data_IF_163458107099
#
_entry.id   IF_163458107099
#
_cell.length_a   1.000
_cell.length_b   1.000
_cell.length_c   1.000
_cell.angle_alpha   90.00
_cell.angle_beta   90.00
_cell.angle_gamma   90.00
#
_symmetry.space_group_name_H-M   'P 1'
#
loop_
_entity.id
_entity.type
_entity.pdbx_description
1 polymer ?
#
# COMPACT_ATOMS: atom_id res chain seq x y z
N UNK A 1 -19.36 10.98 15.80
CA UNK A 1 -18.41 11.19 14.82
C UNK A 1 -17.53 12.11 14.95
N UNK A 2 -16.84 11.34 14.05
CA UNK A 2 -15.19 11.51 14.52
C UNK A 2 -14.85 13.17 13.47
N UNK A 3 -14.83 14.43 14.21
CA UNK A 3 -14.24 15.23 13.16
C UNK A 3 -13.13 15.27 13.35
N UNK A 4 -12.16 16.04 12.33
CA UNK A 4 -10.93 16.31 12.14
C UNK A 4 -10.59 17.20 12.76
N UNK A 5 -9.81 17.85 13.80
CA UNK A 5 -9.31 18.84 14.44
C UNK A 5 -8.77 19.75 13.38
N UNK A 6 -8.64 20.91 13.67
CA UNK A 6 -7.97 21.67 13.01
C UNK A 6 -6.37 21.67 11.85
N UNK A 7 -5.62 20.74 12.98
CA UNK A 7 -4.33 20.37 12.38
C UNK A 7 -4.46 19.21 11.01
N UNK A 8 -5.66 18.76 11.43
CA UNK A 8 -5.96 17.30 10.23
C UNK A 8 -6.44 18.18 9.48
N UNK A 9 -7.61 19.04 9.48
CA UNK A 9 -8.30 19.73 8.05
C UNK A 9 -6.94 20.14 7.51
N UNK A 10 -5.73 20.63 8.14
CA UNK A 10 -5.12 21.37 7.19
C UNK A 10 -4.23 20.64 6.48
N UNK A 11 -4.04 19.31 7.15
CA UNK A 11 -2.97 18.46 6.43
C UNK A 11 -3.77 17.77 5.05
N UNK A 12 -5.46 18.03 5.19
CA UNK A 12 -6.26 17.16 4.19
C UNK A 12 -6.26 18.18 2.98
N UNK A 13 -6.62 19.64 3.24
CA UNK A 13 -6.49 20.58 2.37
C UNK A 13 -5.07 20.48 1.63
N UNK A 14 -3.75 20.35 2.10
CA UNK A 14 -2.62 20.50 1.56
C UNK A 14 -2.49 19.30 0.83
N UNK A 15 -3.11 17.98 0.88
CA UNK A 15 -2.92 16.56 0.71
C UNK A 15 -3.93 16.92 -0.83
N UNK A 16 -4.97 17.30 -0.72
CA UNK A 16 -5.97 17.72 -2.11
C UNK A 16 -4.99 18.66 -2.97
N UNK A 17 -4.46 19.41 -3.08
CA UNK A 17 -3.78 20.36 -3.48
C UNK A 17 -2.67 19.77 -4.29
N UNK A 18 -2.04 18.83 -3.59
CA UNK A 18 -0.95 17.94 -3.61
C UNK A 18 -1.76 16.59 -5.13
N UNK A 19 -2.92 16.32 -4.60
CA UNK A 19 -3.12 15.13 -5.16
C UNK A 19 -3.41 15.93 -6.60
N UNK A 20 -3.96 16.99 -6.79
CA UNK A 20 -3.75 17.53 -8.38
C UNK A 20 -2.77 17.13 -9.18
N UNK A 21 -1.52 17.24 -9.02
CA UNK A 21 -0.43 16.75 -9.63
C UNK A 21 -1.12 15.49 -9.96
N UNK A 22 -1.22 14.44 -9.47
CA UNK A 22 -1.72 13.08 -9.68
C UNK A 22 -2.78 13.28 -10.44
N UNK A 23 -3.75 13.74 -11.47
CA UNK A 23 -5.06 14.22 -12.43
C UNK A 23 -4.15 14.00 -13.68
N UNK A 24 -2.87 14.67 -14.10
CA UNK A 24 -2.26 14.97 -15.13
C UNK A 24 -1.73 13.60 -15.86
N UNK A 25 -1.32 12.15 -14.43
CA UNK A 25 -1.15 11.16 -15.78
C UNK A 25 -2.26 9.88 -15.04
N UNK A 26 -2.93 9.96 -14.17
CA UNK A 26 -4.19 9.10 -13.85
C UNK A 26 -4.79 7.83 -14.86
N UNK A 27 -5.29 8.94 -16.07
CA UNK A 27 -5.49 8.19 -16.73
C UNK A 27 -4.64 7.42 -17.86
N UNK A 28 -3.92 8.28 -17.90
CA UNK A 28 -2.22 7.25 -18.54
C UNK A 28 -1.74 6.37 -18.03
N UNK A 29 -1.91 6.20 -16.89
CA UNK A 29 -1.30 5.23 -16.09
C UNK A 29 -2.42 3.91 -16.07
N UNK A 30 -3.37 4.37 -16.75
CA UNK A 30 -4.23 2.75 -16.90
C UNK A 30 -3.34 1.91 -18.04
N UNK A 31 -2.90 2.95 -18.86
CA UNK A 31 -2.12 2.33 -20.15
C UNK A 31 -1.10 2.35 -20.22
N UNK A 32 -0.09 3.02 -19.68
CA UNK A 32 1.30 3.26 -19.30
C UNK A 32 1.64 2.94 -18.10
N UNK A 33 2.23 2.32 -17.04
CA UNK A 33 2.64 2.24 -16.20
C UNK A 33 3.99 3.01 -16.35
N UNK A 34 4.65 3.62 -16.93
CA UNK A 34 6.17 4.39 -17.31
C UNK A 34 5.60 6.20 -17.61
N UNK A 35 4.28 6.67 -17.41
CA UNK A 35 3.97 7.68 -17.39
C UNK A 35 4.27 8.20 -16.18
N UNK A 36 4.47 7.86 -14.93
CA UNK A 36 4.82 8.27 -13.72
C UNK A 36 5.58 9.05 -13.89
N UNK A 37 6.92 8.65 -14.89
CA UNK A 37 8.05 9.80 -14.99
C UNK A 37 7.80 10.92 -15.37
N UNK A 38 6.56 11.57 -15.89
CA UNK A 38 6.56 13.00 -16.32
C UNK A 38 5.56 13.54 -14.90
N UNK A 39 5.51 12.82 -13.94
CA UNK A 39 5.50 13.96 -12.54
C UNK A 39 6.06 13.45 -11.37
N UNK A 40 7.60 12.97 -11.31
CA UNK A 40 8.24 12.60 -10.30
C UNK A 40 8.59 13.95 -9.58
N UNK A 41 8.73 15.21 -10.59
CA UNK A 41 9.40 16.44 -9.80
C UNK A 41 8.49 17.26 -8.85
N UNK A 42 7.03 16.75 -9.28
CA UNK A 42 5.84 17.77 -8.44
C UNK A 42 6.04 17.26 -6.95
N UNK A 43 5.71 18.28 -6.15
CA UNK A 43 5.88 18.44 -4.66
C UNK A 43 5.50 17.02 -4.11
N UNK A 44 4.50 16.21 -4.61
CA UNK A 44 3.94 15.05 -3.96
C UNK A 44 4.93 13.80 -4.29
N UNK A 45 5.49 13.73 -5.51
CA UNK A 45 6.27 12.28 -5.89
C UNK A 45 7.20 12.44 -4.78
N UNK A 46 8.10 13.96 -4.99
CA UNK A 46 9.36 13.80 -4.28
C UNK A 46 9.33 13.52 -3.03
N UNK A 47 8.30 13.89 -2.16
CA UNK A 47 7.16 13.46 -0.70
C UNK A 47 7.42 12.23 -0.72
N UNK A 48 6.58 11.50 -1.42
CA UNK A 48 6.18 10.11 -1.27
C UNK A 48 7.65 9.31 -1.42
N UNK A 49 8.70 9.47 -2.61
CA UNK A 49 9.86 8.79 -2.48
C UNK A 49 11.03 8.83 -1.21
N UNK A 50 11.19 10.21 -0.54
CA UNK A 50 11.99 10.30 0.42
C UNK A 50 11.11 10.65 2.14
N UNK A 51 10.36 11.36 1.81
CA UNK A 51 10.15 11.97 2.89
C UNK A 51 10.22 11.65 4.09
N UNK A 52 9.97 9.84 4.74
CA UNK A 52 9.92 9.64 6.08
C UNK A 52 10.94 8.82 6.15
N UNK A 53 11.74 8.12 5.38
CA UNK A 53 13.12 7.40 5.89
C UNK A 53 13.83 7.78 5.27
N UNK A 54 14.28 8.96 3.77
CA UNK A 54 15.43 9.26 3.56
C UNK A 54 15.44 10.72 3.32
N UNK A 55 14.80 11.44 4.57
CA UNK A 55 14.49 13.26 4.04
C UNK A 55 16.15 13.77 3.68
N UNK A 56 16.22 14.25 2.72
CA UNK A 56 17.07 15.46 1.92
C UNK A 56 16.93 16.67 2.07
N UNK A 57 17.94 17.47 1.44
CA UNK A 57 16.96 19.14 1.61
C UNK A 57 16.35 19.31 0.61
N UNK A 58 16.26 18.49 -0.29
CA UNK A 58 15.51 18.90 -1.55
C UNK A 58 13.75 17.98 -1.75
N UNK A 59 13.59 17.21 0.17
CA UNK A 59 12.37 16.54 0.26
C UNK A 59 11.50 18.09 0.16
N UNK A 60 10.70 18.07 -0.66
CA UNK A 60 9.43 19.35 -0.02
C UNK A 60 8.78 18.59 1.34
N UNK A 61 8.92 20.47 1.66
CA UNK A 61 7.97 20.00 3.16
C UNK A 61 6.56 20.28 3.54
N UNK A 62 6.00 19.42 3.94
CA UNK A 62 4.73 19.23 3.71
C UNK A 62 4.08 19.67 5.41
N UNK A 63 4.13 21.20 4.73
CA UNK A 63 3.44 22.04 5.57
C UNK A 63 2.16 22.71 5.41
N UNK A 64 0.87 22.93 6.22
CA UNK A 64 -0.09 23.66 5.97
C UNK A 64 -0.80 24.13 7.16
N UNK A 65 -1.38 25.36 7.35
CA UNK A 65 -2.19 26.24 8.13
C UNK A 65 -1.01 25.87 9.36
N UNK A 66 0.11 26.62 8.94
CA UNK A 66 0.85 26.71 10.25
C UNK A 66 1.63 25.25 10.71
N UNK A 67 0.98 23.67 10.52
CA UNK A 67 1.26 22.77 10.82
C UNK A 67 2.52 22.42 9.66
N UNK A 68 3.52 21.47 10.21
CA UNK A 68 4.31 20.74 9.91
C UNK A 68 3.97 19.05 10.21
N UNK A 69 4.05 18.44 9.02
CA UNK A 69 3.47 16.87 9.15
C UNK A 69 5.07 15.83 8.36
N UNK A 70 5.01 15.20 9.11
CA UNK A 70 6.16 13.66 8.76
C UNK A 70 5.25 12.49 8.45
N UNK A 71 4.02 12.42 8.02
CA UNK A 71 3.03 11.30 8.03
C UNK A 71 3.64 10.16 8.98
N UNK A 72 4.20 10.27 10.47
CA UNK A 72 4.94 9.26 11.24
C UNK A 72 3.29 8.49 11.76
N UNK A 73 2.59 9.69 11.97
CA UNK A 73 0.77 8.58 12.53
C UNK A 73 0.88 8.34 11.24
N UNK A 74 -0.24 7.15 11.97
CA UNK A 74 -1.13 6.02 10.97
C UNK A 74 -2.38 7.01 10.04
N UNK A 75 -2.67 7.89 11.42
CA UNK A 75 -3.98 9.00 11.53
C UNK A 75 -3.41 9.89 10.28
N UNK A 76 -2.50 10.23 10.39
CA UNK A 76 -1.66 11.31 9.27
C UNK A 76 -1.88 10.69 8.12
N UNK A 77 -1.39 9.51 7.98
CA UNK A 77 -1.78 8.65 7.03
C UNK A 77 -2.95 8.17 5.97
N UNK A 78 -3.50 8.12 7.18
CA UNK A 78 -4.66 7.67 5.94
C UNK A 78 -5.97 9.17 5.61
N UNK A 79 -5.55 10.22 6.71
CA UNK A 79 -6.08 11.51 5.98
C UNK A 79 -5.20 11.57 4.44
N UNK A 80 -4.02 11.62 4.62
CA UNK A 80 -2.83 12.17 3.67
C UNK A 80 -3.47 11.25 2.22
N UNK A 81 -3.33 9.70 2.48
CA UNK A 81 -3.98 8.60 1.22
C UNK A 81 -5.40 8.91 0.62
N UNK A 82 -6.31 9.15 1.81
CA UNK A 82 -7.05 9.41 1.14
C UNK A 82 -7.50 10.26 0.36
N UNK A 83 -7.39 11.19 0.70
CA UNK A 83 -7.22 12.70 -0.64
C UNK A 83 -6.55 12.35 -1.96
N UNK A 84 -5.47 11.91 -1.94
CA UNK A 84 -4.54 11.44 -3.10
C UNK A 84 -5.33 10.34 -4.01
N UNK A 85 -5.91 9.53 -3.20
CA UNK A 85 -6.39 8.37 -3.78
C UNK A 85 -7.99 8.66 -4.12
N UNK A 86 -8.55 9.74 -4.11
CA UNK A 86 -10.09 10.50 -4.77
C UNK A 86 -9.71 10.59 -5.99
N UNK A 87 -8.03 11.26 -6.21
CA UNK A 87 -7.73 11.91 -7.93
C UNK A 87 -7.59 10.60 -8.51
N UNK A 88 -6.21 9.99 -8.08
CA UNK A 88 -5.71 8.61 -8.70
C UNK A 88 -5.26 7.54 -7.68
N UNK A 89 -5.71 6.54 -7.40
CA UNK A 89 -5.32 5.61 -6.83
C UNK A 89 -3.52 5.37 -7.52
N UNK A 90 -3.88 4.48 -8.66
CA UNK A 90 -3.02 4.38 -9.75
C UNK A 90 -1.77 5.08 -9.88
N UNK A 91 -1.83 6.48 -9.61
CA UNK A 91 -0.99 7.11 -9.62
C UNK A 91 0.09 7.31 -7.80
N UNK A 92 -0.66 7.14 -6.92
CA UNK A 92 -0.18 7.27 -5.68
C UNK A 92 0.65 5.39 -5.59
N UNK A 93 0.02 4.65 -6.17
CA UNK A 93 0.88 3.24 -6.13
C UNK A 93 1.69 3.31 -6.92
N UNK A 94 2.02 4.10 -7.84
CA UNK A 94 3.21 4.35 -8.93
C UNK A 94 4.34 4.93 -8.54
N UNK A 95 4.06 6.01 -7.49
CA UNK A 95 5.06 6.74 -6.57
C UNK A 95 6.37 6.30 -6.25
N UNK A 96 7.51 6.92 -6.53
CA UNK A 96 8.63 5.54 -6.38
C UNK A 96 8.79 6.37 -4.64
N UNK A 97 10.23 5.53 -4.23
CA UNK A 97 10.06 5.16 -2.50
C UNK A 97 10.06 3.82 -1.87
N UNK A 98 9.83 3.44 -1.02
CA UNK A 98 10.29 2.74 -0.18
C UNK A 98 8.51 2.16 1.28
N UNK A 99 7.67 2.08 0.87
CA UNK A 99 6.63 2.54 1.84
C UNK A 99 5.43 1.21 2.67
N UNK A 100 6.71 0.35 2.49
CA UNK A 100 6.59 -1.31 3.10
C UNK A 100 7.97 -1.71 3.45
N UNK A 101 8.84 -1.08 2.65
CA UNK A 101 10.30 -2.12 2.66
C UNK A 101 10.96 -0.87 3.89
N UNK A 102 10.97 0.65 3.46
CA UNK A 102 11.25 1.23 4.25
C UNK A 102 11.29 0.90 5.78
N UNK A 103 9.52 0.77 6.48
CA UNK A 103 9.22 0.30 7.85
C UNK A 103 10.34 -0.88 8.78
N UNK A 104 10.21 -1.85 7.83
CA UNK A 104 10.45 -3.27 7.63
C UNK A 104 12.39 -3.17 7.78
N UNK A 105 13.40 -2.33 7.07
CA UNK A 105 14.40 -2.03 6.77
C UNK A 105 14.93 -1.22 8.12
N UNK A 106 14.20 -0.31 8.66
CA UNK A 106 14.23 0.51 9.90
C UNK A 106 13.69 -0.44 10.85
N UNK A 107 13.24 -1.30 11.13
CA UNK A 107 12.54 -2.29 12.01
C UNK A 107 14.04 -3.29 12.70
N UNK A 108 14.48 -3.91 11.07
CA UNK A 108 15.28 -5.14 11.34
C UNK A 108 16.78 -5.08 10.66
N UNK A 109 17.33 -4.12 10.06
CA UNK A 109 18.57 -3.32 9.78
C UNK A 109 19.27 -3.33 10.54
N UNK A 110 20.41 -3.65 11.02
CA UNK A 110 21.47 -2.60 11.32
C UNK A 110 21.80 -1.16 11.20
N UNK A 111 23.13 -0.68 11.42
CA UNK A 111 23.19 1.15 11.15
C UNK A 111 23.83 0.78 9.30
N UNK A 112 24.75 -0.09 8.98
CA UNK A 112 24.99 -0.17 7.91
C UNK A 112 24.17 -0.38 6.72
N UNK A 113 23.12 -1.44 7.26
CA UNK A 113 22.06 -1.99 6.40
C UNK A 113 21.01 -0.72 5.98
N UNK A 114 20.63 0.01 7.16
CA UNK A 114 19.52 0.87 6.67
C UNK A 114 20.79 2.18 6.23
N UNK A 115 21.46 2.24 6.66
CA UNK A 115 22.47 3.99 5.68
C UNK A 115 22.50 3.15 4.36
N UNK A 116 23.03 2.14 3.98
CA UNK A 116 23.31 1.94 2.75
C UNK A 116 21.82 2.02 1.98
N UNK A 117 20.68 1.43 2.68
CA UNK A 117 19.36 1.06 1.82
C UNK A 117 18.44 2.35 1.19
N UNK A 118 18.33 3.84 2.71
CA UNK A 118 18.31 4.82 2.72
C UNK A 118 19.09 5.91 2.02
N UNK A 119 20.34 5.56 1.53
CA UNK A 119 20.93 6.45 0.61
C UNK A 119 21.04 6.08 -0.75
N UNK A 120 20.63 4.49 -0.81
CA UNK A 120 19.86 4.78 -2.54
C UNK A 120 18.50 5.28 -2.67
N UNK A 121 17.63 5.92 -1.35
CA UNK A 121 16.68 6.50 -2.12
C UNK A 121 16.92 7.87 -1.84
N UNK A 122 18.10 8.16 -1.58
CA UNK A 122 18.26 9.67 -1.42
C UNK A 122 19.32 10.36 -2.61
N UNK A 123 19.76 9.06 -3.30
CA UNK A 123 20.27 9.24 -4.69
C UNK A 123 19.40 9.72 -5.47
N UNK A 124 18.78 8.87 -5.81
CA UNK A 124 17.44 9.50 -7.09
C UNK A 124 16.58 8.62 -6.85
N UNK A 125 15.31 9.08 -7.21
CA UNK A 125 13.59 8.64 -7.40
C UNK A 125 13.90 7.22 -7.56
N UNK A 126 13.78 6.37 -6.70
CA UNK A 126 14.11 4.66 -6.57
C UNK A 126 12.82 3.89 -6.15
N UNK A 127 12.52 3.46 -7.43
CA UNK A 127 11.60 2.65 -6.44
C UNK A 127 11.63 0.96 -6.02
N UNK A 128 10.87 0.58 -4.70
CA UNK A 128 11.80 -0.50 -3.76
C UNK A 128 10.53 -1.34 -4.00
N UNK A 129 10.88 -2.88 -4.32
CA UNK A 129 9.76 -3.90 -4.26
C UNK A 129 9.62 -4.49 -2.53
N UNK A 130 8.60 -4.85 -2.45
CA UNK A 130 8.40 -5.63 -1.33
C UNK A 130 7.98 -7.25 -1.58
N UNK A 131 8.59 -8.20 -1.85
CA UNK A 131 8.56 -9.19 -2.33
C UNK A 131 8.17 -10.49 -1.63
N UNK A 132 6.72 -10.72 -0.91
CA UNK A 132 6.65 -11.76 0.15
C UNK A 132 5.52 -12.59 -0.98
N UNK A 133 4.59 -12.25 -1.56
CA UNK A 133 3.92 -13.12 -2.13
C UNK A 133 4.41 -14.45 -2.99
N UNK A 134 3.71 -15.58 -2.97
CA UNK A 134 4.39 -16.56 -4.05
C UNK A 134 2.89 -17.32 -4.84
N UNK A 135 3.20 -17.79 -5.73
CA UNK A 135 2.02 -18.52 -6.77
C UNK A 135 1.35 -19.39 -5.50
N UNK A 136 1.57 -19.78 -5.08
CA UNK A 136 0.98 -21.10 -4.09
C UNK A 136 0.73 -20.63 -2.72
N UNK A 137 1.14 -19.47 -2.04
CA UNK A 137 1.21 -19.29 -0.94
C UNK A 137 0.88 -17.40 -0.44
N UNK A 138 -0.43 -16.51 -1.08
CA UNK A 138 -0.82 -15.56 -1.09
C UNK A 138 -1.17 -15.58 0.92
N UNK A 139 -2.49 -15.95 0.95
CA UNK A 139 -3.19 -16.02 2.47
C UNK A 139 -2.13 -16.67 3.21
N UNK A 140 -1.59 -17.63 2.88
CA UNK A 140 -0.57 -18.66 3.93
C UNK A 140 0.96 -17.96 3.62
N UNK A 141 0.65 -16.71 4.08
CA UNK A 141 2.47 -16.15 3.77
C UNK A 141 3.44 -16.83 4.37
N UNK A 142 3.00 -17.70 5.64
CA UNK A 142 3.99 -18.43 6.70
C UNK A 142 4.33 -19.38 6.03
N UNK A 143 3.78 -19.97 5.11
CA UNK A 143 4.05 -21.18 4.08
C UNK A 143 4.68 -20.97 3.24
N UNK A 144 5.45 -19.92 2.79
CA UNK A 144 6.23 -19.61 1.52
C UNK A 144 7.35 -20.59 1.54
N UNK A 145 8.27 -20.86 0.04
CA UNK A 145 8.92 -21.53 -0.28
C UNK A 145 10.15 -21.51 -0.66
N UNK A 146 10.33 -19.94 -1.05
CA UNK A 146 11.26 -19.65 -1.46
C UNK A 146 12.44 -19.79 -0.73
N UNK A 147 13.54 -19.63 -0.82
CA UNK A 147 14.47 -21.00 0.03
C UNK A 147 15.70 -19.89 -0.06
N UNK A 148 16.85 -19.81 1.06
CA UNK A 148 17.92 -18.56 1.25
C UNK A 148 19.02 -19.96 1.57
N UNK A 149 19.07 -20.50 0.83
CA UNK A 149 20.62 -21.73 1.30
C UNK A 149 22.18 -21.42 1.50
N UNK A 150 22.93 -21.27 2.63
CA UNK A 150 24.19 -21.11 2.60
C UNK A 150 25.27 -21.31 1.43
N UNK A 151 26.08 -20.55 0.94
CA UNK A 151 26.86 -20.99 0.36
C UNK A 151 27.98 -19.86 0.48
N UNK A 152 29.48 -20.74 1.01
CA UNK A 152 30.46 -19.82 1.54
C UNK A 152 30.05 -18.95 2.54
N UNK A 153 30.51 -17.71 2.52
CA UNK A 153 30.24 -16.51 3.25
C UNK A 153 28.93 -15.75 3.29
N UNK A 154 28.19 -16.25 2.19
CA UNK A 154 26.71 -15.46 1.57
C UNK A 154 25.41 -16.83 1.44
N UNK A 155 24.60 -16.48 0.64
CA UNK A 155 23.67 -17.48 0.64
C UNK A 155 23.26 -17.26 -1.26
N UNK A 156 22.16 -18.60 -1.23
CA UNK A 156 21.64 -18.71 -3.23
C UNK A 156 20.31 -18.48 -2.38
N UNK A 157 19.45 -17.27 -3.05
CA UNK A 157 18.23 -16.98 -2.95
C UNK A 157 17.27 -17.74 -4.27
N UNK A 158 16.62 -18.63 -3.87
CA UNK A 158 15.68 -19.73 -5.21
C UNK A 158 14.59 -19.88 -4.78
N UNK A 159 13.76 -19.21 -5.81
CA UNK A 159 11.94 -19.67 -5.65
C UNK A 159 11.39 -18.26 -6.42
N UNK A 160 10.20 -17.91 -6.63
CA UNK A 160 9.38 -17.24 -7.35
C UNK A 160 8.49 -16.15 -6.39
N UNK A 161 8.45 -14.92 -6.64
CA UNK A 161 7.34 -14.29 -5.89
C UNK A 161 6.38 -13.26 -7.23
N UNK A 162 5.28 -13.04 -6.39
CA UNK A 162 3.97 -13.10 -7.46
C UNK A 162 2.96 -11.74 -6.85
N UNK A 163 2.60 -10.82 -7.75
CA UNK A 163 1.85 -9.61 -7.83
C UNK A 163 2.65 -9.15 -6.52
N UNK A 164 4.03 -8.25 -6.73
CA UNK A 164 5.16 -7.35 -6.53
C UNK A 164 4.85 -6.43 -7.35
N UNK A 165 4.83 -4.73 -6.23
CA UNK A 165 3.97 -3.83 -6.83
C UNK A 165 6.06 -3.21 -7.09
N UNK A 166 5.67 -2.04 -8.68
CA UNK A 166 6.52 -1.72 -8.88
C UNK A 166 7.67 -2.58 -9.50
N UNK A 167 7.88 -3.87 -9.37
CA UNK A 167 8.57 -4.77 -9.67
C UNK A 167 9.57 -4.58 -10.67
N UNK A 168 8.84 -4.38 -11.87
CA UNK A 168 9.56 -4.21 -13.26
C UNK A 168 10.29 -3.27 -13.48
N UNK A 169 10.07 -1.70 -12.64
CA UNK A 169 10.67 -0.91 -12.81
C UNK A 169 11.81 -0.29 -11.33
N UNK A 170 11.68 -1.77 -10.31
CA UNK A 170 12.36 -1.39 -8.78
C UNK A 170 14.07 -2.11 -9.17
N UNK A 171 14.48 -0.94 -8.52
CA UNK A 171 16.30 -1.44 -8.60
C UNK A 171 16.80 -1.97 -7.43
N UNK A 172 16.03 -1.78 -6.05
CA UNK A 172 16.14 -2.26 -4.81
C UNK A 172 14.87 -3.28 -4.02
N UNK A 173 14.77 -3.90 -3.25
CA UNK A 173 13.92 -4.95 -2.68
C UNK A 173 14.45 -5.35 -1.81
N UNK A 174 12.86 -6.12 -0.74
CA UNK A 174 13.01 -6.99 0.29
C UNK A 174 12.59 -8.35 -0.55
N UNK A 175 12.99 -9.48 0.08
CA UNK A 175 12.31 -10.90 -0.22
C UNK A 175 12.65 -11.50 0.71
N UNK A 176 11.15 -11.96 0.76
CA UNK A 176 11.19 -13.14 1.83
C UNK A 176 11.61 -14.70 1.20
N UNK A 177 12.28 -14.97 2.58
CA UNK A 177 13.17 -16.19 2.20
C UNK A 177 12.73 -17.14 3.48
N UNK A 178 12.97 -18.95 3.69
CA UNK A 178 13.23 -19.38 4.48
C UNK A 178 14.75 -19.92 4.66
N UNK A 179 15.55 -19.92 5.79
CA UNK A 179 16.88 -21.13 6.08
C UNK A 179 16.22 -22.21 5.97
N UNK A 180 15.29 -22.53 7.07
CA UNK A 180 14.52 -23.85 7.34
C UNK A 180 13.41 -24.19 7.76
N UNK A 181 12.90 -24.67 7.52
CA UNK A 181 11.13 -24.96 7.73
C UNK A 181 10.72 -23.89 9.51
N UNK A 182 9.64 -23.56 9.28
CA UNK A 182 8.74 -23.09 10.63
C UNK A 182 8.97 -21.55 10.43
N UNK A 183 8.41 -21.24 11.29
CA UNK A 183 8.18 -19.89 11.53
C UNK A 183 9.64 -19.00 11.78
N UNK A 184 10.26 -19.53 12.49
CA UNK A 184 11.38 -18.93 12.70
C UNK A 184 13.04 -18.96 12.01
N UNK A 185 12.41 -20.00 10.86
CA UNK A 185 13.29 -20.55 9.35
C UNK A 185 13.07 -18.72 8.52
N UNK A 186 12.13 -17.86 8.52
CA UNK A 186 12.20 -16.84 7.87
C UNK A 186 12.42 -15.80 7.70
N UNK A 187 13.42 -15.68 7.04
CA UNK A 187 14.38 -13.99 6.82
C UNK A 187 13.77 -12.85 5.81
N UNK A 188 14.01 -12.05 5.79
CA UNK A 188 13.96 -10.70 5.12
C UNK A 188 15.30 -10.49 4.48
N UNK A 189 15.31 -10.57 3.09
CA UNK A 189 16.93 -10.11 2.36
C UNK A 189 16.50 -9.21 1.50
N UNK A 190 17.94 -7.82 1.68
CA UNK A 190 17.59 -6.99 0.61
C UNK A 190 18.60 -7.53 -1.15
N UNK A 191 17.62 -7.22 -1.78
CA UNK A 191 18.39 -7.85 -3.33
C UNK A 191 18.13 -5.95 -4.23
N UNK A 192 19.12 -6.29 -4.59
CA UNK A 192 19.82 -5.15 -5.90
C UNK A 192 18.76 -5.94 -6.98
N UNK A 193 18.30 -5.10 -8.38
CA UNK A 193 18.12 -5.02 -10.08
C UNK A 193 18.55 -4.47 -10.24
N UNK A 194 19.18 -5.08 -11.80
CA UNK A 194 19.39 -6.22 -12.39
C UNK A 194 20.28 -6.74 -11.08
N UNK A 195 20.20 -8.32 -11.29
CA UNK A 195 21.63 -9.21 -10.80
C UNK A 195 21.34 -10.57 -11.74
N UNK A 196 22.55 -11.19 -11.80
CA UNK A 196 22.64 -12.55 -12.28
C UNK A 196 21.76 -13.64 -11.88
N UNK A 197 21.04 -14.29 -12.24
CA UNK A 197 19.68 -15.33 -12.37
C UNK A 197 18.25 -14.55 -11.42
N UNK A 198 18.11 -13.09 -11.51
CA UNK A 198 16.66 -12.53 -11.11
C UNK A 198 16.55 -12.26 -12.65
N UNK A 199 15.00 -12.64 -12.53
CA UNK A 199 14.33 -12.48 -13.69
C UNK A 199 13.03 -11.69 -13.04
N UNK A 200 12.40 -10.59 -13.78
CA UNK A 200 10.92 -9.79 -13.72
C UNK A 200 10.06 -9.31 -14.77
N UNK A 201 9.20 -9.81 -14.51
CA UNK A 201 8.21 -9.91 -15.60
C UNK A 201 7.20 -8.84 -14.83
N UNK A 202 6.61 -8.55 -15.48
CA UNK A 202 5.26 -7.84 -15.64
C UNK A 202 4.00 -8.41 -15.65
N UNK A 203 3.02 -8.17 -14.98
CA UNK A 203 1.91 -8.46 -15.05
C UNK A 203 0.88 -7.92 -15.43
N UNK A 204 -0.03 -8.50 -16.53
CA UNK A 204 -1.23 -7.66 -16.77
C UNK A 204 -2.28 -7.94 -15.86
N UNK A 205 -2.47 -6.86 -15.28
CA UNK A 205 -3.40 -6.76 -14.07
C UNK A 205 -4.57 -5.83 -14.76
N UNK A 206 -6.00 -6.10 -14.42
CA UNK A 206 -7.37 -5.62 -14.56
C UNK A 206 -7.15 -4.37 -14.40
N UNK A 207 -7.23 -3.78 -13.25
CA UNK A 207 -6.80 -2.64 -12.61
C UNK A 207 -5.37 -2.20 -11.63
N UNK A 208 -5.67 -1.14 -10.85
CA UNK A 208 -4.29 -1.01 -10.56
C UNK A 208 -2.86 -0.70 -11.21
N UNK A 209 -3.12 -0.54 -12.89
CA UNK A 209 -1.96 -0.40 -13.46
C UNK A 209 -1.23 -0.21 -13.32
N UNK A 210 -1.16 1.62 -13.00
CA UNK A 210 -0.07 1.95 -12.54
C UNK A 210 0.94 1.54 -11.35
N UNK A 211 0.47 0.57 -10.29
CA UNK A 211 1.12 0.03 -9.34
C UNK A 211 1.77 -0.85 -10.14
N UNK A 212 2.26 -1.40 -11.41
CA UNK A 212 3.05 -1.71 -11.88
C UNK A 212 3.45 -3.81 -11.80
N UNK A 213 2.65 -4.19 -11.41
CA UNK A 213 2.64 -5.31 -10.21
C UNK A 213 3.59 -6.19 -11.46
N UNK A 214 4.71 -7.01 -10.96
CA UNK A 214 5.60 -8.27 -11.33
C UNK A 214 5.52 -9.43 -11.13
N UNK A 215 6.05 -10.43 -11.62
CA UNK A 215 6.70 -11.39 -11.03
C UNK A 215 7.90 -11.85 -10.53
N UNK A 216 8.70 -12.10 -10.04
CA UNK A 216 10.39 -11.98 -9.45
C UNK A 216 10.42 -13.52 -9.56
N UNK A 217 11.54 -13.97 -10.36
CA UNK A 217 11.93 -15.67 -10.52
C UNK A 217 13.37 -15.48 -9.83
N UNK A 218 13.83 -16.32 -8.95
CA UNK A 218 14.80 -16.22 -8.50
C UNK A 218 15.85 -17.46 -8.71
N UNK A 219 16.56 -17.59 -9.25
CA UNK A 219 17.52 -18.70 -9.84
C UNK A 219 18.66 -18.55 -9.57
N UNK A 220 18.64 -19.08 -7.97
CA UNK A 220 20.27 -19.07 -7.37
C UNK A 220 21.00 -17.60 -7.31
N UNK A 221 20.33 -16.92 -6.59
CA UNK A 221 20.69 -15.52 -7.12
C UNK A 221 21.82 -15.27 -5.49
N UNK A 222 22.89 -14.76 -6.03
CA UNK A 222 23.97 -14.76 -4.72
C UNK A 222 23.17 -13.52 -3.74
N UNK A 223 23.52 -13.76 -2.45
CA UNK A 223 23.52 -12.61 -1.19
C UNK A 223 24.18 -12.68 -0.40
N UNK A 224 24.87 -11.39 -0.21
CA UNK A 224 25.49 -11.27 0.45
C UNK A 224 25.44 -11.66 2.18
N UNK A 225 26.18 -11.93 2.88
CA UNK A 225 25.99 -12.19 4.14
C UNK A 225 25.08 -10.78 4.84
N UNK A 226 25.83 -9.41 4.96
CA UNK A 226 25.21 -8.62 5.31
C UNK A 226 23.93 -7.91 4.34
N UNK A 227 23.38 -8.60 3.50
CA UNK A 227 22.19 -8.27 3.11
C UNK A 227 20.89 -8.89 3.54
N UNK A 228 21.23 -9.74 4.85
CA UNK A 228 20.38 -10.69 5.66
C UNK A 228 19.94 -10.05 6.87
N UNK A 229 18.45 -9.06 6.60
CA UNK A 229 17.84 -8.42 7.74
C UNK A 229 17.75 -9.11 8.89
N UNK A 230 17.98 -8.75 10.14
CA UNK A 230 17.54 -9.09 11.26
C UNK A 230 18.69 -9.72 11.83
N UNK A 231 20.28 -10.07 11.17
CA UNK A 231 21.07 -11.23 11.81
C UNK A 231 21.76 -11.28 13.10
N UNK A 232 21.41 -9.53 13.59
CA UNK A 232 22.07 -9.24 14.85
C UNK A 232 20.83 -9.32 15.97
N UNK A 233 19.34 -9.95 15.82
CA UNK A 233 18.87 -9.73 16.32
C UNK A 233 18.18 -10.99 16.46
N UNK A 234 17.47 -11.83 17.75
CA UNK A 234 17.24 -12.98 17.99
C UNK A 234 16.34 -13.71 17.72
N UNK A 235 15.97 -14.60 16.89
CA UNK A 235 14.78 -15.29 16.16
C UNK A 235 13.73 -14.76 16.05
N UNK A 236 13.44 -14.66 17.70
CA UNK A 236 12.14 -14.23 17.80
C UNK A 236 11.56 -13.06 17.61
N UNK A 237 12.42 -12.25 16.93
CA UNK A 237 12.25 -10.28 16.21
C UNK A 237 12.29 -10.46 14.94
N UNK A 238 12.79 -11.37 14.34
CA UNK A 238 13.44 -11.45 12.50
C UNK A 238 12.11 -12.16 12.23
N UNK A 239 11.70 -12.81 12.55
CA UNK A 239 10.53 -13.52 11.72
C UNK A 239 9.20 -12.86 11.48
N UNK A 240 8.05 -13.79 11.33
CA UNK A 240 6.92 -13.19 11.79
C UNK A 240 6.26 -12.17 12.01
N UNK A 241 6.87 -11.81 12.95
CA UNK A 241 6.05 -11.30 14.05
C UNK A 241 6.28 -9.79 13.31
N UNK A 242 7.66 -9.32 12.87
CA UNK A 242 8.38 -8.31 12.00
C UNK A 242 7.30 -7.45 11.29
N UNK A 243 7.01 -8.58 10.47
CA UNK A 243 6.36 -7.81 9.05
C UNK A 243 4.75 -7.39 9.69
N UNK A 244 4.12 -8.17 10.93
CA UNK A 244 2.47 -7.82 11.24
C UNK A 244 2.69 -6.89 11.61
N UNK A 245 3.96 -5.83 12.43
CA UNK A 245 3.64 -4.62 13.07
C UNK A 245 3.51 -3.78 11.59
N UNK A 246 4.30 -4.01 10.57
CA UNK A 246 4.49 -3.07 9.11
C UNK A 246 3.14 -2.92 8.21
N UNK A 247 2.35 -4.55 8.52
CA UNK A 247 1.05 -4.75 7.85
C UNK A 247 -0.19 -3.58 8.62
N UNK A 248 -0.20 -4.02 10.16
CA UNK A 248 -0.72 -2.99 10.94
C UNK A 248 -1.08 -2.03 10.87
N UNK A 249 0.11 -1.54 10.36
CA UNK A 249 0.57 0.42 10.30
C UNK A 249 -0.25 0.97 8.64
N UNK A 250 -0.05 -0.19 7.79
CA UNK A 250 -0.17 -0.15 6.79
C UNK A 250 -1.58 -0.86 6.12
N UNK A 251 -2.25 -1.39 6.43
CA UNK A 251 -3.83 -1.32 6.20
C UNK A 251 -5.00 -0.27 6.54
N UNK A 252 -4.83 0.66 7.93
CA UNK A 252 -5.59 1.59 7.30
C UNK A 252 -5.39 2.61 6.26
N UNK A 253 -4.01 2.76 5.70
CA UNK A 253 -4.08 3.55 4.35
C UNK A 253 -4.20 2.96 3.50
N UNK A 254 -4.09 1.35 3.58
CA UNK A 254 -4.90 0.87 2.10
C UNK A 254 -6.15 1.09 2.42
N UNK A 255 -7.29 0.77 3.58
CA UNK A 255 -8.14 1.15 3.32
C UNK A 255 -8.56 2.57 3.29
N UNK A 256 -7.86 3.42 3.65
CA UNK A 256 -8.03 5.23 3.38
C UNK A 256 -7.68 5.16 1.59
N UNK A 257 -7.60 4.63 0.59
CA UNK A 257 -7.31 4.59 -0.40
C UNK A 257 -8.58 3.82 -1.35
N UNK A 258 -9.08 2.70 -0.38
CA UNK A 258 -10.49 2.00 -1.07
C UNK A 258 -11.79 3.56 -0.86
N UNK A 259 -11.53 3.90 0.00
CA UNK A 259 -12.59 5.12 0.83
C UNK A 259 -12.23 6.31 -0.35
N UNK A 260 -11.35 6.25 -0.95
CA UNK A 260 -10.85 7.60 -1.71
C UNK A 260 -11.41 6.84 -3.07
N UNK A 261 -11.27 5.56 -3.34
CA UNK A 261 -11.96 5.55 -4.72
C UNK A 261 -13.38 5.92 -4.63
N UNK A 262 -13.91 5.31 -3.89
CA UNK A 262 -15.66 5.14 -3.29
C UNK A 262 -15.96 6.78 -3.16
N UNK A 263 -14.91 7.43 -2.42
CA UNK A 263 -15.74 9.26 -2.58
C UNK A 263 -15.87 9.13 -4.27
N UNK A 264 -14.16 9.42 -4.96
CA UNK A 264 -14.21 9.65 -6.59
C UNK A 264 -15.57 9.27 -7.65
N UNK A 265 -16.18 8.00 -7.30
CA UNK A 265 -17.10 7.73 -7.86
C UNK A 265 -18.43 8.23 -6.99
N UNK A 266 -18.61 8.67 -5.92
CA UNK A 266 -19.72 8.85 -5.45
C UNK A 266 -19.89 10.58 -6.33
N UNK A 267 -18.86 11.43 -6.16
CA UNK A 267 -18.29 12.60 -6.94
C UNK A 267 -18.76 12.73 -8.13
N UNK A 268 -17.76 11.75 -8.62
CA UNK A 268 -18.09 11.52 -10.37
C UNK A 268 -19.64 11.54 -10.87
N UNK A 269 -20.36 10.69 -10.08
CA UNK A 269 -22.07 10.93 -10.60
C UNK A 269 -23.02 12.09 -10.43
N UNK A 270 -22.49 13.24 -8.98
CA UNK A 270 -22.71 14.69 -8.42
C UNK A 270 -22.32 15.24 -9.65
N UNK A 271 -21.01 15.12 -9.82
CA UNK A 271 -21.09 16.20 -11.58
C UNK A 271 -21.58 16.20 -12.49
N UNK A 272 -21.27 14.73 -13.06
CA UNK A 272 -21.98 14.60 -14.60
C UNK A 272 -23.61 14.10 -14.15
N UNK A 273 -24.21 14.21 -13.09
CA UNK A 273 -25.68 13.92 -12.91
C UNK A 273 -26.51 14.81 -12.40
N UNK A 274 -26.39 16.19 -12.83
CA UNK A 274 -26.61 17.62 -12.03
C UNK A 274 -28.18 17.26 -11.92
N UNK A 275 -28.90 16.58 -12.12
CA UNK A 275 -30.44 16.44 -12.11
C UNK A 275 -30.43 14.97 -11.71
N UNK A 276 -31.05 14.66 -10.66
CA UNK A 276 -31.50 13.58 -9.94
C UNK A 276 -32.93 13.53 -9.83
N UNK A 277 -33.60 12.37 -10.03
CA UNK A 277 -34.75 12.02 -9.62
C UNK A 277 -34.79 11.69 -7.58
N UNK A 278 -36.37 11.78 -6.88
CA UNK A 278 -35.57 11.58 -5.72
C UNK A 278 -34.96 10.75 -5.19
N UNK A 279 -35.38 9.10 -5.86
CA UNK A 279 -35.17 8.18 -5.08
C UNK A 279 -33.90 7.96 -5.43
N UNK A 280 -33.30 8.37 -6.66
CA UNK A 280 -31.80 8.20 -6.98
C UNK A 280 -30.72 9.00 -6.15
N UNK A 281 -31.27 10.41 -6.24
CA UNK A 281 -30.74 11.04 -4.65
C UNK A 281 -30.64 10.60 -3.82
N UNK A 282 -31.72 9.91 -3.12
CA UNK A 282 -31.34 8.83 -2.00
C UNK A 282 -30.81 8.38 -1.77
N UNK A 283 -30.95 7.16 -3.08
CA UNK A 283 -30.03 6.29 -3.28
C UNK A 283 -28.04 6.83 -3.31
N UNK A 284 -27.78 8.09 -3.86
CA UNK A 284 -26.24 8.35 -3.88
C UNK A 284 -26.27 8.63 -2.31
N UNK A 285 -27.12 9.46 -1.64
CA UNK A 285 -26.85 9.75 -0.66
C UNK A 285 -26.96 8.54 0.56
N UNK A 286 -27.44 7.70 0.45
CA UNK A 286 -26.99 6.16 1.23
C UNK A 286 -25.65 5.39 0.71
N UNK A 287 -25.39 5.91 -0.26
CA UNK A 287 -23.70 4.88 -0.76
C UNK A 287 -22.52 6.10 0.21
N UNK A 288 -23.00 7.56 -0.02
CA UNK A 288 -22.24 8.58 0.61
C UNK A 288 -22.09 8.14 2.28
N UNK A 289 -23.05 8.53 3.06
CA UNK A 289 -23.17 7.51 4.19
C UNK A 289 -22.73 6.17 4.60
N UNK A 290 -22.66 5.44 3.76
CA UNK A 290 -21.84 3.91 3.91
C UNK A 290 -20.39 4.53 3.78
N UNK A 291 -19.71 5.20 2.92
CA UNK A 291 -18.40 5.95 2.79
C UNK A 291 -18.25 6.02 3.83
N UNK A 292 -18.79 7.51 4.54
CA UNK A 292 -18.18 8.33 6.14
C UNK A 292 -18.47 7.17 7.00
N UNK A 293 -19.17 6.31 6.97
CA UNK A 293 -19.24 5.52 8.21
C UNK A 293 -17.94 4.35 8.22
N UNK A 294 -17.64 3.99 6.91
CA UNK A 294 -16.52 3.17 7.18
C UNK A 294 -14.91 4.06 7.04
N UNK A 295 -15.34 5.54 6.48
CA UNK A 295 -14.46 6.33 7.02
C UNK A 295 -13.87 6.87 8.26
N UNK A 296 -15.08 6.83 9.37
CA UNK A 296 -15.11 6.68 10.79
C UNK A 296 -14.06 5.68 11.16
N UNK A 297 -14.86 4.02 10.79
CA UNK A 297 -14.09 3.17 11.45
C UNK A 297 -12.52 3.21 10.52
N UNK A 298 -12.36 3.69 9.44
CA UNK A 298 -10.78 3.84 9.47
C UNK A 298 -9.63 4.65 10.50
N UNK A 299 -10.71 5.69 10.38
CA UNK A 299 -10.07 7.33 11.30
C UNK A 299 -9.39 6.22 12.77
N UNK A 300 -10.66 5.58 13.48
CA UNK A 300 -10.59 5.00 14.38
C UNK A 300 -9.35 3.79 14.86
N UNK A 301 -9.08 3.22 13.28
CA UNK A 301 -8.51 2.17 13.16
C UNK A 301 -6.89 2.35 13.48
N UNK A 302 -6.58 3.61 12.58
CA UNK A 302 -5.66 4.41 12.70
C UNK A 302 -4.57 4.80 14.03
N UNK A 303 -6.12 5.38 14.75
CA UNK A 303 -5.57 5.64 16.04
C UNK A 303 -5.33 5.00 17.23
N UNK A 304 -6.00 3.35 16.97
CA UNK A 304 -5.73 1.94 17.56
C UNK A 304 -4.36 1.61 17.35
N UNK A 305 -3.99 1.87 15.90
CA UNK A 305 -2.37 1.55 15.63
C UNK A 305 -1.04 2.35 16.27
N UNK A 306 -2.12 3.75 16.07
CA UNK A 306 -0.82 4.69 16.63
C UNK A 306 -0.09 4.39 18.03
N UNK A 307 -1.86 4.09 18.86
CA UNK A 307 -1.62 3.84 20.24
C UNK A 307 -0.80 2.44 20.68
N UNK A 308 -1.42 1.15 19.66
CA UNK A 308 -0.63 -0.39 20.40
C UNK A 308 -0.82 -0.07 18.61
N UNK A 309 0.49 -0.18 18.00
CA UNK A 309 1.26 -0.70 16.62
C UNK A 309 1.05 -2.91 16.76
N UNK A 310 0.55 -3.53 17.99
CA UNK A 310 0.84 -4.85 17.61
C UNK A 310 -0.65 -5.24 17.52
N UNK A 311 -1.83 -4.14 18.03
CA UNK A 311 -3.63 -4.83 17.94
C UNK A 311 -3.88 -4.11 16.00
N UNK A 312 -3.72 -5.11 15.80
CA UNK A 312 -3.96 -5.22 14.09
C UNK A 312 -5.68 -5.48 13.85
N UNK A 313 -6.85 -6.11 15.02
CA UNK A 313 -8.32 -6.12 14.84
C UNK A 313 -9.15 -4.76 14.10
N UNK A 314 -8.95 -3.68 14.32
CA UNK A 314 -9.45 -2.75 13.96
C UNK A 314 -8.86 -2.35 12.70
N UNK A 315 -7.66 -2.13 12.21
CA UNK A 315 -6.98 -1.95 10.87
C UNK A 315 -7.24 -3.14 10.27
N UNK A 316 -7.67 -4.55 10.68
CA UNK A 316 -8.09 -5.46 9.31
C UNK A 316 -9.46 -5.38 9.49
N UNK A 317 -10.44 -4.80 10.69
CA UNK A 317 -11.94 -4.57 10.11
C UNK A 317 -12.18 -3.40 9.26
N UNK A 318 -11.42 -2.47 9.28
CA UNK A 318 -11.48 -1.31 8.15
C UNK A 318 -10.98 -1.70 7.06
N UNK A 319 -9.84 -2.73 6.56
CA UNK A 319 -9.52 -2.80 5.39
C UNK A 319 -10.48 -3.55 5.09
N UNK A 320 -10.86 -4.89 5.83
CA UNK A 320 -12.13 -5.29 5.02
C UNK A 320 -13.43 -4.40 4.12
N UNK A 321 -13.54 -3.81 5.21
CA UNK A 321 -15.14 -2.76 5.18
C UNK A 321 -14.40 -1.97 3.91
N UNK A 322 -13.71 -1.35 3.97
CA UNK A 322 -13.11 -0.56 2.78
C UNK A 322 -13.07 -1.06 1.52
N UNK A 323 -12.56 -2.37 1.41
CA UNK A 323 -12.24 -3.02 -0.28
C UNK A 323 -13.49 -3.80 -0.19
N UNK A 324 -14.11 -3.71 0.01
CA UNK A 324 -15.59 -4.26 0.06
C UNK A 324 -16.61 -2.68 -0.24
N UNK A 325 -16.72 -1.74 0.41
CA UNK A 325 -17.29 -0.46 -0.17
C UNK A 325 -17.05 -0.26 -1.09
N UNK A 326 -15.11 0.02 -1.61
CA UNK A 326 -15.25 0.10 -2.55
C UNK A 326 -15.68 -0.14 -4.03
N UNK A 327 -15.67 -1.51 -4.35
CA UNK A 327 -15.99 -2.46 -5.25
C UNK A 327 -17.87 -2.11 -5.28
N UNK A 328 -18.69 -2.32 -3.64
CA UNK A 328 -20.68 -1.98 -4.21
C UNK A 328 -20.43 -0.34 -4.50
N UNK A 329 -19.77 0.61 -4.05
CA UNK A 329 -19.81 1.92 -4.58
C UNK A 329 -19.90 2.22 -6.15
N UNK A 330 -18.44 2.14 -6.44
CA UNK A 330 -18.26 1.93 -8.19
C UNK A 330 -18.96 1.40 -8.94
N UNK A 331 -19.63 0.07 -8.77
CA UNK A 331 -20.36 -0.76 -9.51
C UNK A 331 -21.80 0.17 -9.58
N UNK A 332 -22.48 0.59 -7.94
CA UNK A 332 -23.87 1.20 -7.86
C UNK A 332 -23.78 2.39 -8.85
N UNK A 333 -22.40 3.56 -9.05
CA UNK A 333 -22.14 4.60 -9.73
C UNK A 333 -22.28 4.40 -10.93
N UNK A 334 -21.96 3.24 -11.53
CA UNK A 334 -21.90 2.58 -12.94
C UNK A 334 -23.32 2.82 -13.49
N UNK A 335 -24.31 2.49 -12.49
CA UNK A 335 -25.48 2.17 -12.99
C UNK A 335 -26.00 3.84 -13.14
N UNK A 336 -26.23 4.74 -12.60
CA UNK A 336 -26.69 5.85 -12.89
C UNK A 336 -26.37 6.00 -14.48
N UNK A 337 -25.59 5.44 -15.23
CA UNK A 337 -25.06 5.99 -16.41
C UNK A 337 -25.99 5.05 -17.47
N UNK A 338 -26.33 3.85 -17.08
CA UNK A 338 -26.88 3.00 -17.46
C UNK A 338 -25.78 2.07 -18.80
N UNK A 339 -26.12 0.88 -19.64
CA UNK A 339 -25.20 -0.27 -19.88
C UNK A 339 -24.28 0.27 -20.88
N UNK A 340 -24.16 1.16 -21.40
CA UNK A 340 -22.60 1.90 -22.06
C UNK A 340 -21.76 2.68 -20.81
N UNK A 341 -21.93 2.97 -19.65
CA UNK A 341 -20.97 3.76 -18.44
C UNK A 341 -19.73 3.36 -18.74
N UNK A 342 -19.61 1.75 -18.76
CA UNK A 342 -18.17 2.03 -18.92
C UNK A 342 -17.00 2.52 -19.93
N UNK A 343 -18.35 2.86 -21.29
CA UNK A 343 -17.52 3.38 -22.45
C UNK A 343 -17.42 4.42 -22.59
N UNK A 344 -18.90 5.35 -22.07
CA UNK A 344 -18.84 6.61 -22.16
C UNK A 344 -18.25 7.73 -21.04
N UNK A 345 -17.81 6.63 -19.97
CA UNK A 345 -17.80 7.20 -18.98
C UNK A 345 -16.24 6.17 -18.21
N UNK A 346 -15.02 6.54 -19.12
CA UNK A 346 -13.76 5.83 -18.79
C UNK A 346 -13.26 5.85 -17.30
N UNK A 347 -13.14 6.85 -16.85
CA UNK A 347 -12.99 7.02 -15.60
C UNK A 347 -13.29 6.14 -14.53
N UNK A 348 -14.75 6.63 -14.61
CA UNK A 348 -15.57 5.83 -13.79
C UNK A 348 -15.54 4.09 -13.78
N UNK A 349 -15.57 3.63 -14.72
CA UNK A 349 -14.85 2.11 -15.41
C UNK A 349 -13.34 2.05 -15.16
N UNK A 350 -12.31 2.93 -14.78
CA UNK A 350 -11.17 2.79 -13.97
C UNK A 350 -11.25 2.24 -12.50
N UNK A 351 -12.03 3.39 -11.75
CA UNK A 351 -12.64 3.19 -10.40
C UNK A 351 -12.98 2.00 -9.94
N UNK A 352 -13.82 1.52 -10.85
CA UNK A 352 -14.24 0.02 -10.77
C UNK A 352 -13.17 -1.35 -10.86
N UNK A 353 -12.31 -1.24 -11.65
CA UNK A 353 -11.73 -1.83 -12.11
C UNK A 353 -10.81 -1.87 -10.95
N UNK A 354 -9.73 -0.48 -10.71
CA UNK A 354 -8.91 -0.31 -9.26
C UNK A 354 -9.60 -0.38 -7.84
N UNK A 355 -10.52 -0.88 -7.62
CA UNK A 355 -11.67 -0.94 -6.42
C UNK A 355 -11.26 -2.67 -6.02
N UNK A 356 -11.21 -3.53 -7.07
CA UNK A 356 -11.56 -4.62 -7.04
C UNK A 356 -9.71 -5.14 -6.39
N UNK A 357 -8.95 -4.17 -6.77
CA UNK A 357 -7.63 -4.22 -7.00
C UNK A 357 -7.32 -3.81 -5.10
N UNK A 358 -8.01 -3.19 -4.61
CA UNK A 358 -7.59 -2.87 -3.50
C UNK A 358 -8.07 -4.00 -2.39
N UNK A 359 -9.12 -5.29 -3.06
CA UNK A 359 -9.63 -6.74 -1.76
C UNK A 359 -7.76 -7.38 -1.64
N UNK A 360 -7.22 -7.34 -2.75
CA UNK A 360 -6.00 -8.14 -2.58
C UNK A 360 -4.49 -7.77 -1.90
N UNK A 361 -4.53 -5.97 -1.43
CA UNK A 361 -3.36 -5.68 -0.84
C UNK A 361 -3.34 -5.91 0.73
N UNK A 362 -2.14 -6.25 0.79
CA UNK A 362 -2.46 -6.26 2.37
C UNK A 362 -3.21 -7.36 3.40
N UNK A 363 -3.46 -8.23 2.74
CA UNK A 363 -4.16 -9.89 2.72
C UNK A 363 -5.86 -9.18 2.56
N UNK A 364 -6.07 -10.31 1.80
CA UNK A 364 -7.61 -10.52 1.64
C UNK A 364 -8.41 -10.61 2.35
N UNK A 365 -9.71 -10.04 2.35
CA UNK A 365 -10.86 -9.77 3.29
C UNK A 365 -11.16 -10.90 4.05
N UNK A 366 -10.50 -12.18 4.12
CA UNK A 366 -11.13 -13.50 4.29
C UNK A 366 -9.79 -13.32 5.65
N UNK A 367 -8.30 -13.14 5.24
CA UNK A 367 -7.43 -13.25 6.27
C UNK A 367 -7.41 -12.11 7.16
N UNK A 368 -8.17 -10.72 6.78
CA UNK A 368 -8.79 -9.85 7.49
C UNK A 368 -9.71 -10.21 8.67
N UNK A 369 -11.00 -10.88 8.31
CA UNK A 369 -12.05 -11.85 9.44
C UNK A 369 -11.59 -12.51 9.89
N UNK A 370 -10.23 -13.39 9.79
CA UNK A 370 -9.83 -14.25 10.43
C UNK A 370 -8.90 -13.91 11.69
N UNK A 371 -8.12 -12.67 11.26
CA UNK A 371 -7.79 -12.30 12.50
C UNK A 371 -8.38 -11.87 13.49
N UNK A 372 -9.39 -10.70 12.72
CA UNK A 372 -10.39 -10.37 13.79
C UNK A 372 -11.03 -11.04 14.45
N UNK A 373 -12.09 -12.22 14.09
CA UNK A 373 -12.17 -13.70 14.73
C UNK A 373 -11.57 -14.20 15.87
N UNK A 374 -9.99 -14.32 15.34
CA UNK A 374 -8.81 -14.81 16.73
C UNK A 374 -8.28 -13.60 17.70
N UNK A 375 -8.24 -12.86 17.21
CA UNK A 375 -8.29 -11.72 18.54
C UNK A 375 -9.62 -11.87 19.19
N UNK A 376 -11.07 -11.64 18.90
CA UNK A 376 -11.73 -11.56 19.65
C UNK A 376 -12.60 -13.23 20.54
N UNK A 377 -11.46 -13.88 20.18
CA UNK A 377 -11.83 -14.93 20.80
C UNK A 377 -10.91 -15.21 22.09
N UNK A 378 -9.52 -14.69 21.61
CA UNK A 378 -8.14 -14.61 23.44
C UNK A 378 -8.78 -13.86 23.68
N UNK A 379 -10.02 -12.76 23.21
CA UNK A 379 -10.29 -11.76 24.39
C UNK A 379 -11.60 -12.12 24.84
N UNK A 380 -12.14 -12.94 24.64
CA UNK A 380 -13.22 -13.55 25.71
C UNK A 380 -13.02 -14.89 26.14
N UNK A 381 -11.88 -15.63 25.94
CA UNK A 381 -11.57 -16.52 26.95
C UNK A 381 -11.41 -15.83 28.06
N UNK A 382 -11.90 -16.49 29.85
CA UNK A 382 -11.65 -15.69 30.99
C UNK A 382 -10.08 -15.95 31.23
N UNK A 383 -9.89 -15.62 31.84
CA UNK A 383 -8.51 -15.47 32.80
C UNK A 383 -8.59 -16.53 33.71
#
# INVERSE_FOLDING_TARGET
>A
MYELDGRLTALRTRAAEWAGDLATVGADLDHDPDAVHRVLDTPVMRYLATARYAPSADTPSLTSGGHRFSLDSVLEQVVFFEELAVVDVGAVLAAPGAPMAGPLVDLLGDEEQREWFFAQLRSAPTWVFFALTEPAHGSDAAGLTTRLDPDGDGFRLTGTKRYVGNAPRARLGVVFARVRPGPLGLRAVLVTAPAPGLTIEALPTIGLRGAALGAITMSSVAIADDRVLGRHLPATRRGVLSWVHVFNRIRPRVAAMGIGIARAACEYVRVHRRTLRPAARDRLDALCRRVEAVRQLNLAAARAVDSDPADGRLASAAKARAARLAEDVTVACLEYFGPGARLDHPLLGKLARDARGVEFMEGASNVQKLIVSQDLIRRGRPT
#
